data_IF_722040639270
#
_entry.id   IF_722040639270
#
_cell.length_a   1.000
_cell.length_b   1.000
_cell.length_c   1.000
_cell.angle_alpha   90.00
_cell.angle_beta   90.00
_cell.angle_gamma   90.00
#
_symmetry.space_group_name_H-M   'P 1'
#
loop_
_entity.id
_entity.type
_entity.pdbx_description
1 polymer ?
#
# COMPACT_ATOMS: atom_id res chain seq x y z
N UNK A 1 5.63 6.50 -24.25
CA UNK A 1 5.17 5.93 -22.80
C UNK A 1 3.60 5.64 -24.23
N UNK A 2 2.95 4.18 -24.76
CA UNK A 2 2.14 4.47 -25.96
C UNK A 2 1.20 4.09 -25.00
N UNK A 3 -0.19 4.83 -25.89
CA UNK A 3 -1.42 4.62 -25.32
C UNK A 3 -2.31 4.83 -26.33
N UNK A 4 -3.83 4.13 -25.77
CA UNK A 4 -4.99 4.48 -26.73
C UNK A 4 -5.97 5.65 -26.43
N UNK A 5 -5.81 6.69 -27.37
CA UNK A 5 -6.89 7.69 -27.22
C UNK A 5 -8.38 6.98 -26.60
N UNK A 6 -8.92 7.54 -25.98
CA UNK A 6 -10.01 6.55 -25.18
C UNK A 6 -11.26 7.08 -25.90
N UNK A 7 -11.56 7.80 -27.27
CA UNK A 7 -12.74 7.68 -27.77
C UNK A 7 -12.32 7.13 -28.95
N UNK A 8 -11.64 6.08 -29.16
CA UNK A 8 -11.15 4.78 -30.27
C UNK A 8 -11.37 3.69 -28.55
N UNK A 9 -10.62 3.57 -27.09
CA UNK A 9 -11.13 3.00 -26.62
C UNK A 9 -12.29 2.77 -26.51
N UNK A 10 -12.99 3.69 -26.59
CA UNK A 10 -14.36 3.16 -26.18
C UNK A 10 -15.41 2.59 -27.25
N UNK A 11 -14.78 2.43 -28.85
CA UNK A 11 -15.39 1.80 -29.75
C UNK A 11 -14.88 0.28 -29.90
N UNK A 12 -13.84 -0.03 -28.74
CA UNK A 12 -12.94 -1.43 -29.09
C UNK A 12 -13.80 -2.38 -28.64
N UNK A 13 -14.03 -3.24 -29.17
CA UNK A 13 -14.75 -4.56 -29.46
C UNK A 13 -14.07 -5.66 -29.11
N UNK A 14 -12.43 -5.56 -29.37
CA UNK A 14 -12.03 -6.95 -28.64
C UNK A 14 -10.25 -6.09 -28.50
N UNK A 15 -9.75 -6.86 -27.90
CA UNK A 15 -8.50 -6.47 -26.68
C UNK A 15 -7.36 -7.11 -28.13
N UNK A 16 -6.64 -5.91 -28.66
CA UNK A 16 -5.89 -5.76 -29.79
C UNK A 16 -4.37 -5.99 -28.95
N UNK A 17 -3.45 -7.01 -29.47
CA UNK A 17 -1.95 -6.99 -29.27
C UNK A 17 -1.57 -5.71 -30.14
N UNK A 18 -0.31 -4.75 -29.13
CA UNK A 18 0.39 -4.04 -29.77
C UNK A 18 0.72 -3.87 -30.84
N UNK A 19 0.92 -4.78 -31.40
CA UNK A 19 1.71 -4.19 -32.68
C UNK A 19 0.37 -3.84 -33.70
N UNK A 20 -0.79 -4.82 -33.78
CA UNK A 20 -1.71 -4.49 -34.25
C UNK A 20 -2.52 -3.09 -34.46
N UNK A 21 -2.44 -2.57 -33.31
CA UNK A 21 -2.73 -1.44 -33.22
C UNK A 21 -1.71 -0.01 -33.68
N UNK A 22 -0.21 -0.55 -33.43
CA UNK A 22 0.81 0.06 -33.76
C UNK A 22 0.30 -0.14 -36.01
N UNK A 23 0.45 -0.86 -35.89
CA UNK A 23 -0.05 -0.91 -37.94
C UNK A 23 -1.02 -0.25 -38.17
N UNK A 24 -2.43 -0.53 -37.31
CA UNK A 24 -3.78 0.47 -37.87
C UNK A 24 -3.44 1.54 -36.93
N UNK A 25 -2.30 2.42 -37.12
CA UNK A 25 -1.85 4.00 -36.50
C UNK A 25 -2.66 4.23 -35.34
N UNK A 26 -3.42 3.35 -34.26
CA UNK A 26 -4.40 3.77 -33.32
C UNK A 26 -3.20 4.14 -32.24
N UNK A 27 -1.86 3.61 -31.96
CA UNK A 27 -1.31 3.81 -30.92
C UNK A 27 -0.55 5.22 -30.70
N UNK A 28 -0.73 6.20 -29.87
CA UNK A 28 -0.01 7.63 -29.69
C UNK A 28 0.95 7.35 -28.71
N UNK A 29 2.24 7.92 -29.05
CA UNK A 29 3.69 8.61 -27.89
C UNK A 29 2.40 9.36 -26.99
N UNK A 30 2.23 8.84 -25.91
CA UNK A 30 1.67 10.32 -24.49
C UNK A 30 2.78 11.61 -23.90
N UNK A 31 2.17 12.42 -24.53
CA UNK A 31 2.84 13.19 -23.77
C UNK A 31 1.93 14.38 -22.95
N UNK A 32 1.96 15.05 -22.27
CA UNK A 32 1.08 15.61 -21.06
C UNK A 32 0.65 16.81 -21.79
N UNK A 33 1.17 17.01 -23.17
CA UNK A 33 0.33 18.10 -23.68
C UNK A 33 -0.96 17.45 -24.63
N UNK A 34 -1.26 16.30 -24.58
CA UNK A 34 -2.22 15.51 -25.70
C UNK A 34 -3.45 15.39 -24.17
N UNK A 35 -3.05 15.53 -23.00
CA UNK A 35 -4.07 15.67 -21.88
C UNK A 35 -3.76 14.83 -20.49
N UNK A 36 -4.64 13.93 -20.24
CA UNK A 36 -4.45 12.92 -19.39
C UNK A 36 -4.18 11.66 -19.95
N UNK A 37 -3.38 10.79 -18.24
CA UNK A 37 -3.31 9.32 -18.75
C UNK A 37 -4.25 8.67 -17.79
N UNK A 38 -4.52 7.30 -18.16
CA UNK A 38 -5.08 6.49 -16.98
C UNK A 38 -3.88 5.38 -17.57
N UNK A 39 -3.38 5.32 -15.95
CA UNK A 39 -2.99 3.60 -16.20
C UNK A 39 -4.04 2.38 -15.59
N UNK A 40 -4.04 1.66 -16.56
CA UNK A 40 -5.39 0.23 -15.91
C UNK A 40 -4.27 -1.07 -15.60
N UNK A 41 -3.81 -0.98 -14.12
CA UNK A 41 -4.10 -2.72 -13.50
C UNK A 41 -4.88 -3.08 -13.47
N UNK A 42 -4.89 -4.77 -14.13
CA UNK A 42 -5.85 -5.77 -13.57
C UNK A 42 -5.15 -6.66 -13.56
N UNK A 43 -5.84 -7.56 -14.15
CA UNK A 43 -5.27 -9.50 -13.94
C UNK A 43 -5.99 -9.99 -15.27
N UNK A 44 -5.24 -11.16 -15.51
CA UNK A 44 -5.53 -11.74 -17.01
C UNK A 44 -6.13 -13.24 -16.42
N UNK A 45 -7.62 -12.88 -17.72
CA UNK A 45 -8.37 -14.00 -17.61
C UNK A 45 -8.32 -15.37 -18.26
N UNK A 46 -7.16 -15.73 -18.76
CA UNK A 46 -6.84 -16.74 -19.05
C UNK A 46 -4.98 -16.59 -19.05
N UNK A 47 -4.43 -18.28 -19.26
CA UNK A 47 -3.08 -18.52 -19.33
C UNK A 47 -2.55 -17.41 -20.94
N UNK A 48 -3.24 -17.22 -21.41
CA UNK A 48 -2.67 -16.82 -22.65
C UNK A 48 -3.10 -15.54 -23.20
N UNK A 49 -4.04 -14.91 -22.89
CA UNK A 49 -4.83 -14.25 -23.11
C UNK A 49 -5.31 -13.04 -21.96
N UNK A 50 -5.00 -11.49 -21.52
CA UNK A 50 -5.78 -10.49 -20.73
C UNK A 50 -7.15 -10.59 -20.92
N UNK A 51 -7.54 -10.57 -21.83
CA UNK A 51 -9.23 -10.39 -21.62
C UNK A 51 -10.14 -10.89 -23.16
N UNK A 52 -9.89 -12.30 -23.47
CA UNK A 52 -10.15 -13.06 -24.43
C UNK A 52 -11.48 -12.57 -25.20
N UNK A 53 -12.76 -12.75 -23.71
CA UNK A 53 -14.64 -12.07 -24.03
C UNK A 53 -14.60 -10.72 -23.91
N UNK A 54 -13.28 -9.94 -24.01
CA UNK A 54 -13.54 -8.27 -23.43
C UNK A 54 -14.30 -8.01 -22.45
N UNK A 55 -14.36 -8.95 -21.51
CA UNK A 55 -15.51 -8.57 -20.14
C UNK A 55 -14.96 -7.43 -19.23
N UNK A 56 -13.44 -7.79 -19.08
CA UNK A 56 -13.31 -6.54 -18.24
C UNK A 56 -13.16 -5.27 -18.64
N UNK A 57 -12.45 -4.94 -20.04
CA UNK A 57 -12.33 -4.28 -20.35
C UNK A 57 -13.74 -3.38 -20.78
N UNK A 58 -15.06 -3.98 -21.42
CA UNK A 58 -16.25 -3.83 -21.26
C UNK A 58 -17.03 -3.18 -19.78
N UNK A 59 -16.34 -3.27 -18.58
CA UNK A 59 -16.46 -2.95 -17.46
C UNK A 59 -16.17 -1.58 -17.41
N UNK A 60 -15.22 -1.43 -17.78
CA UNK A 60 -14.06 -0.09 -17.69
C UNK A 60 -14.80 0.61 -18.66
N UNK A 61 -14.98 0.39 -20.07
CA UNK A 61 -15.69 1.05 -20.87
C UNK A 61 -17.15 1.49 -20.11
N UNK A 62 -18.12 0.84 -20.01
CA UNK A 62 -19.27 0.89 -19.15
C UNK A 62 -19.45 1.96 -18.30
N UNK A 63 -18.34 1.64 -17.18
CA UNK A 63 -17.55 2.98 -16.25
C UNK A 63 -17.61 4.14 -16.37
N UNK A 64 -16.86 4.37 -17.48
CA UNK A 64 -16.40 5.73 -18.33
C UNK A 64 -17.93 6.55 -18.36
N UNK A 65 -18.51 5.47 -19.62
CA UNK A 65 -19.81 6.21 -20.00
C UNK A 65 -20.80 6.45 -19.11
N UNK A 66 -20.94 5.87 -17.66
CA UNK A 66 -21.69 6.22 -16.83
C UNK A 66 -21.44 7.40 -16.05
N UNK A 67 -19.79 7.32 -15.67
CA UNK A 67 -19.41 8.83 -15.08
C UNK A 67 -19.22 9.69 -15.97
N UNK A 68 -19.14 9.79 -17.24
CA UNK A 68 -19.37 10.68 -18.19
C UNK A 68 -20.76 11.67 -18.29
N UNK A 69 -22.30 10.35 -18.67
CA UNK A 69 -23.34 10.66 -18.53
C UNK A 69 -23.92 10.69 -17.14
N UNK A 70 -23.18 10.89 -15.52
CA UNK A 70 -23.74 11.38 -14.44
C UNK A 70 -24.58 10.34 -13.91
N UNK A 71 -24.80 9.06 -14.43
CA UNK A 71 -25.78 8.17 -14.13
C UNK A 71 -24.62 7.08 -12.91
N UNK A 72 -23.48 7.02 -12.66
CA UNK A 72 -22.43 6.53 -11.94
C UNK A 72 -21.34 7.67 -11.48
N UNK A 73 -21.39 7.86 -10.19
CA UNK A 73 -19.89 8.24 -9.59
C UNK A 73 -19.02 7.32 -8.38
N UNK A 74 -17.63 8.06 -8.92
CA UNK A 74 -17.12 7.24 -7.81
C UNK A 74 -17.35 7.95 -6.43
N UNK A 75 -17.63 6.63 -5.60
CA UNK A 75 -17.59 7.29 -4.11
C UNK A 75 -16.31 7.26 -3.24
N UNK A 76 -16.56 8.06 -2.40
CA UNK A 76 -15.49 7.55 -1.30
C UNK A 76 -15.95 6.91 -0.45
N UNK A 77 -15.10 5.27 0.58
CA UNK A 77 -14.96 4.18 1.25
C UNK A 77 -15.30 5.56 2.68
N UNK A 78 -16.27 4.86 3.35
CA UNK A 78 -16.97 5.68 4.61
C UNK A 78 -15.88 5.45 5.33
N UNK A 79 -15.52 4.54 5.96
CA UNK A 79 -14.09 4.61 7.02
C UNK A 79 -13.06 5.93 6.32
N UNK A 80 -12.81 5.92 5.09
CA UNK A 80 -11.91 7.09 4.45
C UNK A 80 -12.58 8.65 4.46
N UNK A 81 -13.44 8.89 4.60
CA UNK A 81 -14.29 9.75 4.91
C UNK A 81 -14.68 10.83 6.62
N UNK A 82 -14.48 9.20 7.39
CA UNK A 82 -14.43 9.56 8.75
C UNK A 82 -13.30 9.83 8.99
N UNK A 83 -12.14 9.20 8.32
CA UNK A 83 -10.61 9.41 8.77
C UNK A 83 -9.96 10.92 7.92
N UNK A 84 -10.55 11.52 6.80
CA UNK A 84 -9.99 12.04 6.06
C UNK A 84 -10.87 13.48 5.78
N UNK A 85 -12.16 13.69 6.06
CA UNK A 85 -12.81 14.16 5.36
C UNK A 85 -13.29 13.81 3.91
N UNK A 86 -14.40 14.18 3.56
CA UNK A 86 -14.90 14.70 1.99
C UNK A 86 -13.98 15.00 1.36
N UNK A 87 -13.25 14.48 0.21
CA UNK A 87 -12.49 15.16 -0.74
C UNK A 87 -13.07 14.79 -1.80
N UNK A 88 -12.41 16.06 -2.83
CA UNK A 88 -12.89 16.01 -4.27
C UNK A 88 -12.27 14.85 -5.22
N UNK A 89 -12.83 14.02 -5.23
CA UNK A 89 -12.87 13.08 -6.37
C UNK A 89 -12.57 13.64 -7.88
N UNK A 90 -12.24 12.85 -8.72
CA UNK A 90 -12.50 12.79 -10.37
C UNK A 90 -14.08 13.43 -10.94
N UNK A 91 -13.95 14.39 -11.50
CA UNK A 91 -15.35 14.45 -12.09
C UNK A 91 -15.48 14.42 -13.34
N UNK A 92 -17.16 14.69 -13.94
CA UNK A 92 -17.26 13.51 -15.56
C UNK A 92 -16.52 14.46 -16.13
N UNK A 93 -16.08 15.84 -16.34
CA UNK A 93 -15.16 16.13 -17.35
C UNK A 93 -13.54 15.68 -17.60
N UNK A 94 -13.06 15.15 -16.30
CA UNK A 94 -11.94 14.67 -16.00
C UNK A 94 -11.68 13.31 -17.53
N UNK A 95 -13.04 12.76 -17.26
CA UNK A 95 -12.83 11.30 -18.40
C UNK A 95 -14.17 11.74 -20.05
N UNK A 96 -14.07 12.48 -20.14
CA UNK A 96 -14.74 13.58 -21.29
C UNK A 96 -13.72 13.05 -22.68
N UNK A 97 -14.23 12.70 -23.66
CA UNK A 97 -13.68 12.49 -25.12
C UNK A 97 -12.47 13.23 -25.60
N UNK A 98 -11.48 13.28 -26.50
CA UNK A 98 -10.15 13.83 -26.40
C UNK A 98 -9.46 14.61 -25.80
N UNK A 99 -9.36 14.03 -24.29
CA UNK A 99 -8.14 14.08 -23.95
C UNK A 99 -7.74 13.08 -22.64
N UNK A 100 -8.12 12.07 -22.74
CA UNK A 100 -7.52 10.98 -22.10
C UNK A 100 -7.40 10.03 -22.77
N UNK A 101 -6.05 9.43 -22.43
CA UNK A 101 -5.16 8.47 -23.00
C UNK A 101 -5.18 6.84 -21.76
N UNK A 102 -5.55 5.81 -22.39
CA UNK A 102 -5.56 4.69 -21.59
C UNK A 102 -4.28 4.07 -22.09
N UNK A 103 -3.31 3.72 -20.90
CA UNK A 103 -3.19 2.85 -20.80
C UNK A 103 -3.04 1.22 -20.17
N UNK A 104 -2.41 0.64 -21.07
CA UNK A 104 -3.06 -0.93 -20.76
C UNK A 104 -1.74 -2.10 -21.14
N UNK A 105 -1.09 -2.88 -20.11
CA UNK A 105 -0.12 -3.20 -20.56
C UNK A 105 -0.01 -4.27 -22.08
N UNK A 106 -1.07 -4.77 -22.42
CA UNK A 106 -0.80 -5.44 -23.58
C UNK A 106 -0.97 -5.31 -24.85
N UNK A 107 -1.62 -3.71 -25.01
CA UNK A 107 -1.54 -2.96 -26.19
C UNK A 107 -0.44 -1.78 -25.99
N UNK A 108 -0.40 -1.55 -24.81
CA UNK A 108 0.95 -0.58 -24.54
C UNK A 108 2.36 -0.94 -24.63
N UNK A 109 2.47 -2.35 -24.70
CA UNK A 109 4.03 -2.86 -24.48
C UNK A 109 4.13 -4.21 -25.53
N UNK A 110 5.37 -4.16 -26.69
CA UNK A 110 5.00 -5.27 -27.41
C UNK A 110 5.19 -6.46 -26.77
N UNK A 111 3.71 -7.53 -28.02
CA UNK A 111 3.77 -8.68 -27.21
C UNK A 111 4.16 -9.58 -28.57
N UNK A 112 4.55 -9.41 -29.56
CA UNK A 112 5.92 -10.58 -30.71
C UNK A 112 6.73 -10.90 -29.73
N UNK A 113 6.92 -11.90 -29.87
CA UNK A 113 8.24 -12.95 -29.80
C UNK A 113 9.78 -12.59 -30.46
N UNK A 114 9.85 -12.13 -31.61
CA UNK A 114 10.83 -11.53 -32.18
C UNK A 114 11.99 -10.57 -31.59
N UNK A 115 12.99 -10.96 -31.48
CA UNK A 115 14.24 -10.77 -30.41
C UNK A 115 14.55 -8.38 -30.28
N UNK A 116 13.73 -8.04 -31.35
CA UNK A 116 13.67 -6.77 -30.91
C UNK A 116 12.71 -5.94 -30.29
N UNK A 117 11.13 -7.49 -30.74
CA UNK A 117 10.12 -6.71 -29.44
C UNK A 117 10.38 -7.37 -28.00
N UNK A 118 11.09 -8.17 -28.09
CA UNK A 118 11.13 -9.23 -26.75
C UNK A 118 12.41 -7.90 -25.62
N UNK A 119 13.28 -7.19 -26.83
CA UNK A 119 14.07 -6.03 -26.09
C UNK A 119 13.01 -5.02 -25.81
N UNK A 120 12.17 -5.05 -26.87
CA UNK A 120 11.29 -3.29 -26.43
C UNK A 120 10.85 -3.62 -25.35
N UNK A 121 9.82 -5.03 -24.95
CA UNK A 121 8.64 -5.34 -24.01
C UNK A 121 9.61 -5.23 -22.73
N UNK A 122 11.08 -5.99 -22.51
CA UNK A 122 12.01 -5.67 -21.14
C UNK A 122 12.19 -4.54 -20.99
N UNK A 123 12.74 -3.57 -21.76
CA UNK A 123 12.15 -1.90 -21.77
C UNK A 123 11.24 -1.32 -20.71
N UNK A 124 10.10 -1.87 -21.62
CA UNK A 124 8.98 -1.23 -21.18
C UNK A 124 8.15 -1.61 -19.53
N UNK A 125 8.73 -2.99 -19.65
CA UNK A 125 7.91 -3.14 -18.43
C UNK A 125 9.49 -2.65 -17.20
N UNK A 126 10.65 -2.53 -17.89
CA UNK A 126 11.08 -1.58 -16.42
C UNK A 126 10.44 -0.02 -16.53
N UNK A 127 9.92 0.24 -17.26
CA UNK A 127 9.35 1.63 -17.22
C UNK A 127 8.29 1.70 -16.80
N UNK A 128 7.27 0.56 -16.23
CA UNK A 128 5.94 0.78 -15.51
C UNK A 128 6.20 1.61 -14.72
N UNK A 129 7.10 1.94 -13.54
CA UNK A 129 6.79 2.61 -12.69
C UNK A 129 6.87 4.37 -12.84
N UNK A 130 7.84 4.53 -14.43
CA UNK A 130 7.68 5.85 -14.81
C UNK A 130 6.31 6.16 -15.29
N UNK A 131 5.82 5.23 -16.37
CA UNK A 131 4.36 5.23 -16.66
C UNK A 131 3.25 5.02 -15.68
N UNK A 132 3.39 4.66 -14.48
CA UNK A 132 2.71 4.97 -13.56
C UNK A 132 2.65 6.55 -13.14
N UNK A 133 3.63 6.91 -13.29
CA UNK A 133 3.86 7.88 -12.35
C UNK A 133 3.82 9.27 -13.28
N UNK A 134 3.54 9.31 -14.30
CA UNK A 134 2.96 10.04 -15.48
C UNK A 134 0.90 10.15 -15.35
N UNK A 135 0.78 8.91 -15.13
CA UNK A 135 -0.47 8.38 -15.15
C UNK A 135 -1.69 9.76 -14.15
N UNK A 136 -2.29 10.33 -14.85
CA UNK A 136 -3.17 10.83 -13.31
C UNK A 136 -4.14 10.16 -12.80
N UNK A 137 -4.82 9.47 -13.66
CA UNK A 137 -5.41 7.96 -13.07
C UNK A 137 -4.47 6.48 -12.89
N UNK A 138 -4.73 6.32 -11.68
CA UNK A 138 -4.18 4.59 -11.43
C UNK A 138 -5.43 3.69 -11.26
N UNK A 139 -5.92 3.12 -12.51
CA UNK A 139 -7.40 2.32 -12.18
C UNK A 139 -6.74 0.75 -11.87
N UNK A 140 -7.75 0.65 -10.67
CA UNK A 140 -7.77 -1.10 -10.48
C UNK A 140 -8.66 -1.88 -11.19
N UNK A 141 -8.60 -2.30 -11.84
CA UNK A 141 -10.03 -3.11 -12.93
C UNK A 141 -9.73 -4.33 -12.29
N UNK A 142 -10.78 -4.96 -11.41
CA UNK A 142 -10.94 -6.03 -11.08
C UNK A 142 -12.27 -6.64 -11.19
N UNK A 143 -13.49 -6.30 -11.98
CA UNK A 143 -14.76 -7.56 -11.96
C UNK A 143 -14.48 -8.65 -11.29
N UNK A 144 -15.31 -9.58 -10.66
CA UNK A 144 -15.98 -10.27 -10.22
C UNK A 144 -16.11 -11.39 -11.95
N UNK A 145 -15.19 -11.92 -12.22
CA UNK A 145 -14.98 -12.99 -13.44
C UNK A 145 -14.10 -13.77 -13.05
N UNK A 146 -14.18 -15.17 -13.85
CA UNK A 146 -13.94 -16.03 -13.44
C UNK A 146 -12.68 -16.59 -14.75
N UNK A 147 -11.33 -16.94 -14.01
CA UNK A 147 -10.41 -17.37 -14.54
C UNK A 147 -10.85 -18.13 -15.51
N UNK A 148 -10.32 -18.53 -16.46
CA UNK A 148 -10.89 -19.56 -17.26
C UNK A 148 -10.19 -21.08 -17.60
N UNK A 149 -8.87 -20.93 -17.48
CA UNK A 149 -7.87 -21.92 -17.07
C UNK A 149 -7.95 -22.79 -15.78
N UNK A 150 -7.79 -21.41 -14.77
CA UNK A 150 -7.50 -21.78 -13.56
C UNK A 150 -9.04 -22.01 -12.78
N UNK A 151 -9.96 -22.00 -12.78
CA UNK A 151 -11.57 -21.57 -12.52
C UNK A 151 -11.13 -21.28 -11.23
N UNK A 152 -10.85 -19.85 -10.60
CA UNK A 152 -10.45 -19.31 -9.78
C UNK A 152 -11.71 -17.92 -10.14
N UNK A 153 -12.50 -17.30 -9.27
CA UNK A 153 -13.14 -16.20 -9.46
C UNK A 153 -11.95 -15.04 -8.77
N UNK A 154 -11.85 -14.08 -10.25
CA UNK A 154 -10.82 -13.34 -9.55
C UNK A 154 -11.78 -11.66 -8.83
N UNK A 155 -10.77 -11.05 -8.34
CA UNK A 155 -11.92 -9.74 -7.56
C UNK A 155 -10.27 -8.78 -6.79
N UNK A 156 -10.93 -7.75 -6.16
CA UNK A 156 -9.99 -6.75 -5.63
C UNK A 156 -9.00 -7.42 -4.42
N UNK A 157 -9.64 -8.65 -4.29
CA UNK A 157 -8.58 -9.32 -3.21
C UNK A 157 -7.68 -10.24 -3.76
N UNK A 158 -7.90 -10.94 -4.90
CA UNK A 158 -7.01 -11.35 -6.09
C UNK A 158 -5.97 -11.12 -6.55
N UNK A 159 -6.60 -9.60 -6.78
CA UNK A 159 -5.06 -8.65 -7.34
C UNK A 159 -4.61 -8.24 -6.59
N UNK A 160 -4.86 -7.86 -5.30
CA UNK A 160 -4.22 -7.18 -4.03
C UNK A 160 -3.24 -8.70 -3.64
N UNK A 161 -3.46 -9.85 -4.04
CA UNK A 161 -2.47 -11.02 -4.13
C UNK A 161 -0.85 -10.84 -4.79
N UNK A 162 -1.48 -10.20 -6.31
CA UNK A 162 -0.41 -10.20 -7.15
C UNK A 162 1.21 -9.84 -6.68
N UNK A 163 2.44 -9.78 -6.99
CA UNK A 163 3.37 -8.94 -6.36
C UNK A 163 3.74 -7.95 -7.71
N UNK A 164 3.24 -8.36 -9.03
CA UNK A 164 3.38 -7.16 -9.86
C UNK A 164 2.25 -6.25 -9.82
N UNK A 165 1.18 -6.34 -9.55
CA UNK A 165 0.28 -5.41 -9.21
C UNK A 165 0.56 -4.46 -7.97
N UNK A 166 0.67 -5.71 -6.84
CA UNK A 166 1.58 -4.45 -5.60
C UNK A 166 2.32 -3.41 -6.04
N UNK A 167 3.18 -4.09 -6.88
CA UNK A 167 4.42 -3.13 -7.50
C UNK A 167 3.66 -2.04 -8.32
N UNK A 168 2.44 -2.20 -8.82
CA UNK A 168 2.10 -0.79 -9.82
C UNK A 168 1.35 0.37 -8.48
N UNK A 169 1.05 -0.71 -7.74
CA UNK A 169 0.58 0.56 -6.60
C UNK A 169 1.33 1.10 -5.77
N UNK A 170 2.28 0.30 -5.26
CA UNK A 170 3.72 1.06 -4.82
C UNK A 170 4.01 2.23 -6.08
N UNK A 171 4.51 1.84 -6.59
CA UNK A 171 5.17 2.88 -7.75
C UNK A 171 4.04 4.32 -7.99
N UNK A 172 3.11 3.85 -7.84
CA UNK A 172 1.90 5.34 -7.73
C UNK A 172 2.24 5.66 -6.63
N UNK A 173 2.14 5.28 -5.33
CA UNK A 173 2.47 5.76 -3.95
C UNK A 173 3.60 6.26 -3.79
N UNK A 174 5.51 6.06 -4.57
CA UNK A 174 6.22 6.09 -4.42
C UNK A 174 6.46 7.53 -5.03
N UNK A 175 5.93 7.94 -6.29
CA UNK A 175 5.81 8.65 -7.70
C UNK A 175 6.00 10.18 -7.12
N UNK A 176 6.85 10.53 -7.32
CA UNK A 176 6.77 12.23 -7.00
C UNK A 176 6.07 13.44 -7.45
N UNK A 177 5.15 13.12 -8.76
CA UNK A 177 4.07 13.54 -8.92
C UNK A 177 2.80 13.80 -8.02
N UNK A 178 2.66 15.37 -7.93
CA UNK A 178 1.47 15.87 -6.56
C UNK A 178 0.48 15.33 -7.46
N UNK A 179 -0.54 14.82 -6.57
CA UNK A 179 -2.05 14.69 -7.21
C UNK A 179 -2.39 13.17 -7.69
N UNK A 180 -3.56 13.12 -8.26
CA UNK A 180 -4.07 12.22 -9.19
C UNK A 180 -4.73 11.34 -8.12
N UNK A 181 -5.44 10.19 -9.22
CA UNK A 181 -6.36 9.33 -8.46
C UNK A 181 -6.08 7.70 -8.29
N UNK A 182 -6.41 6.70 -7.63
CA UNK A 182 -6.84 5.58 -7.41
C UNK A 182 -8.13 5.03 -7.63
N UNK A 183 -8.19 4.81 -8.58
CA UNK A 183 -9.92 4.22 -8.54
C UNK A 183 -9.96 2.43 -8.32
N UNK A 184 -10.48 2.10 -7.31
CA UNK A 184 -10.87 1.08 -7.94
C UNK A 184 -12.54 0.47 -8.53
N UNK A 185 -12.06 -0.26 -9.38
CA UNK A 185 -13.42 -0.84 -10.70
C UNK A 185 -14.02 -2.22 -10.23
N UNK A 186 -14.79 -2.09 -9.66
CA UNK A 186 -15.65 -3.65 -9.52
C UNK A 186 -16.49 -3.90 -10.51
N UNK A 187 -17.27 -2.77 -10.83
CA UNK A 187 -18.38 -2.94 -11.72
C UNK A 187 -18.63 -1.74 -12.21
N UNK A 188 -19.55 -1.65 -13.47
CA UNK A 188 -19.98 -0.31 -14.21
C UNK A 188 -20.07 0.39 -13.21
N UNK A 189 -20.51 0.34 -12.30
CA UNK A 189 -21.98 1.15 -11.21
C UNK A 189 -20.96 0.93 -10.18
N UNK A 190 -20.26 0.59 -9.38
CA UNK A 190 -19.44 0.35 -8.32
C UNK A 190 -18.08 0.67 -8.36
N UNK A 191 -17.53 2.14 -8.33
CA UNK A 191 -16.30 2.97 -8.12
C UNK A 191 -15.67 3.47 -6.67
N UNK A 192 -14.94 3.46 -6.35
CA UNK A 192 -14.35 3.58 -5.35
C UNK A 192 -13.17 4.31 -5.19
N UNK A 193 -13.04 5.66 -4.36
CA UNK A 193 -11.55 6.23 -4.25
C UNK A 193 -10.45 5.52 -3.72
N UNK A 194 -9.57 4.47 -3.74
CA UNK A 194 -8.36 4.23 -2.72
C UNK A 194 -7.90 5.15 -2.05
N UNK A 195 -7.53 5.12 -0.80
CA UNK A 195 -6.56 6.00 -0.01
C UNK A 195 -5.24 5.61 -0.18
N UNK A 196 -4.33 6.12 -0.73
CA UNK A 196 -2.57 5.74 -0.87
C UNK A 196 -2.48 5.98 1.11
N UNK A 197 -2.28 5.04 1.52
CA UNK A 197 -2.06 5.01 2.78
C UNK A 197 -2.05 3.25 3.39
N UNK A 198 -2.91 2.24 2.59
CA UNK A 198 -2.73 0.92 3.16
C UNK A 198 -1.37 0.76 2.31
N UNK A 199 -0.81 0.89 1.57
CA UNK A 199 0.72 0.59 0.78
C UNK A 199 1.08 -0.65 1.75
N UNK A 200 1.55 -0.50 3.06
CA UNK A 200 2.52 -1.43 3.75
C UNK A 200 1.90 -2.30 4.45
N UNK A 201 0.37 -2.36 3.97
CA UNK A 201 -0.19 -3.91 4.18
C UNK A 201 0.46 -5.25 3.28
N UNK A 202 -0.21 -5.02 1.77
CA UNK A 202 0.35 -5.09 0.91
C UNK A 202 1.70 -4.89 -0.12
N UNK A 203 2.76 -5.41 0.54
CA UNK A 203 3.92 -5.08 -0.13
C UNK A 203 4.19 -5.21 -1.13
N UNK A 204 4.77 -5.32 -2.56
CA UNK A 204 5.53 -6.29 -3.29
C UNK A 204 6.21 -7.26 -3.34
N UNK A 205 7.10 -7.74 -2.12
CA UNK A 205 7.96 -9.15 -1.83
C UNK A 205 6.74 -10.11 -1.43
N UNK A 206 5.84 -9.73 -0.67
CA UNK A 206 4.51 -10.69 -0.43
C UNK A 206 3.60 -11.43 -0.93
N UNK A 207 3.79 -10.77 -1.94
CA UNK A 207 2.83 -11.22 -3.61
C UNK A 207 2.91 -12.65 -4.34
N UNK A 208 2.38 -13.08 -5.03
CA UNK A 208 2.60 -14.17 -5.70
C UNK A 208 3.26 -13.50 -7.10
N UNK A 209 3.99 -14.25 -7.26
CA UNK A 209 4.69 -14.32 -9.06
C UNK A 209 4.58 -15.69 -9.46
N UNK A 210 4.16 -15.22 -10.55
CA UNK A 210 4.65 -16.27 -11.99
C UNK A 210 5.63 -16.86 -12.14
N UNK A 211 7.04 -15.78 -11.95
CA UNK A 211 8.29 -16.08 -12.34
C UNK A 211 8.90 -15.80 -11.11
N UNK A 212 9.29 -16.66 -9.95
CA UNK A 212 10.44 -16.03 -9.22
C UNK A 212 11.42 -15.20 -9.30
N UNK A 213 11.93 -15.25 -10.26
CA UNK A 213 13.13 -14.09 -10.77
C UNK A 213 12.16 -12.92 -11.16
N UNK A 214 11.37 -12.47 -11.26
CA UNK A 214 10.24 -11.34 -10.78
C UNK A 214 11.10 -10.74 -9.78
N UNK A 215 11.13 -11.16 -8.72
CA UNK A 215 11.21 -11.08 -7.28
C UNK A 215 12.55 -10.40 -7.38
N UNK A 216 13.34 -10.81 -7.56
CA UNK A 216 14.96 -9.81 -7.78
C UNK A 216 15.19 -8.33 -8.51
N UNK A 217 13.65 -8.45 -9.50
CA UNK A 217 13.83 -7.32 -10.11
C UNK A 217 12.88 -6.26 -9.87
N UNK A 218 11.88 -7.16 -9.37
CA UNK A 218 10.68 -5.76 -8.23
C UNK A 218 11.70 -5.17 -7.31
N UNK A 219 12.38 -6.13 -6.59
CA UNK A 219 13.50 -5.17 -5.46
C UNK A 219 14.54 -4.21 -6.33
N UNK A 220 14.39 -4.54 -6.99
CA UNK A 220 15.54 -3.29 -7.41
C UNK A 220 15.02 -2.12 -8.05
N UNK A 221 13.91 -2.06 -8.53
CA UNK A 221 12.53 -0.99 -8.91
C UNK A 221 12.21 -0.44 -7.73
N UNK A 222 12.41 -1.26 -6.40
CA UNK A 222 11.30 -1.02 -5.26
C UNK A 222 12.82 0.21 -4.40
N UNK A 223 13.81 -0.51 -4.85
CA UNK A 223 14.90 0.59 -4.24
C UNK A 223 14.84 1.90 -4.66
N UNK A 224 14.93 1.96 -6.12
CA UNK A 224 14.78 3.28 -7.25
C UNK A 224 13.62 3.84 -6.72
N UNK A 225 12.90 3.50 -6.42
CA UNK A 225 11.53 4.55 -6.27
C UNK A 225 11.44 4.78 -4.79
N UNK A 226 11.90 4.17 -3.93
CA UNK A 226 12.38 4.73 -2.45
C UNK A 226 13.60 5.87 -2.45
N UNK A 227 14.57 5.70 -3.31
CA UNK A 227 15.83 6.33 -3.43
C UNK A 227 15.16 7.97 -4.06
N UNK A 228 14.51 7.82 -5.11
CA UNK A 228 14.18 8.97 -5.98
C UNK A 228 13.30 9.63 -5.14
N UNK A 229 11.95 8.81 -4.23
CA UNK A 229 11.23 9.53 -3.34
C UNK A 229 11.63 10.14 -1.57
N UNK A 230 12.76 9.67 -1.47
CA UNK A 230 13.47 10.18 -0.32
C UNK A 230 14.25 11.21 -0.39
N UNK A 231 14.90 11.33 -1.93
CA UNK A 231 15.77 12.19 -2.36
C UNK A 231 14.44 14.13 -2.39
N UNK A 232 13.57 13.30 -3.19
CA UNK A 232 12.25 13.91 -3.33
C UNK A 232 11.94 15.07 -2.18
N UNK A 233 11.87 14.26 -1.10
CA UNK A 233 11.44 15.04 0.39
C UNK A 233 12.79 15.15 0.91
N UNK A 234 13.87 15.46 0.63
CA UNK A 234 15.01 16.03 1.36
C UNK A 234 14.90 17.39 0.29
N UNK A 235 15.02 17.40 -1.13
CA UNK A 235 15.02 18.75 -2.00
C UNK A 235 13.99 19.80 -1.18
N UNK A 236 12.57 18.95 -1.06
CA UNK A 236 11.30 19.57 -0.47
C UNK A 236 11.13 20.37 0.55
N UNK A 237 12.00 20.36 1.36
CA UNK A 237 12.37 20.30 3.04
C UNK A 237 10.66 19.44 3.85
N UNK A 238 10.55 18.15 3.27
CA UNK A 238 9.69 17.03 3.50
C UNK A 238 9.84 16.66 5.08
N UNK A 239 10.90 17.08 6.12
CA UNK A 239 11.42 15.96 6.68
C UNK A 239 10.57 14.87 7.94
N UNK A 240 9.60 15.68 7.99
CA UNK A 240 8.74 14.27 8.26
C UNK A 240 8.37 13.02 7.57
N UNK A 241 8.22 13.68 6.26
CA UNK A 241 7.90 12.28 4.91
C UNK A 241 8.85 11.51 5.21
N UNK A 242 10.14 12.23 4.71
CA UNK A 242 11.62 11.54 4.99
C UNK A 242 12.25 10.73 5.84
N UNK A 243 11.83 10.65 6.91
CA UNK A 243 11.91 10.12 8.11
C UNK A 243 11.41 8.79 8.44
N UNK A 244 9.85 9.46 8.15
CA UNK A 244 9.01 8.46 7.77
C UNK A 244 9.35 6.98 6.72
N UNK A 245 9.53 7.53 5.38
CA UNK A 245 9.59 6.91 4.73
C UNK A 245 11.02 5.83 4.99
N UNK A 246 12.07 6.55 5.08
CA UNK A 246 13.59 6.01 5.90
C UNK A 246 13.32 4.72 6.74
N UNK A 247 12.30 4.97 7.51
CA UNK A 247 12.56 3.91 8.70
C UNK A 247 11.21 3.13 8.37
N UNK A 248 10.35 3.07 7.30
CA UNK A 248 9.58 2.53 6.52
C UNK A 248 10.37 1.19 5.62
N UNK A 249 11.39 1.25 5.58
CA UNK A 249 12.05 0.93 4.42
C UNK A 249 12.15 -1.00 4.72
N UNK A 250 11.86 -1.41 6.12
CA UNK A 250 12.38 -2.88 6.14
C UNK A 250 10.46 -3.42 6.01
N UNK A 251 9.31 -2.28 6.08
CA UNK A 251 8.28 -2.88 5.51
C UNK A 251 8.65 -2.83 3.96
N UNK A 252 8.66 -2.51 3.23
CA UNK A 252 8.58 -1.67 1.69
C UNK A 252 9.62 -2.89 1.04
N UNK A 253 10.21 -3.18 1.80
CA UNK A 253 11.57 -4.15 1.19
C UNK A 253 11.56 -5.78 1.51
N UNK A 254 10.34 -5.73 2.62
CA UNK A 254 10.03 -7.51 3.14
C UNK A 254 9.60 -7.99 1.42
N UNK A 255 10.53 -9.54 2.08
CA UNK A 255 10.93 -10.65 0.79
C UNK A 255 10.93 -10.11 -0.45
N UNK A 256 12.12 -8.85 -0.34
CA UNK A 256 12.41 -8.35 -1.73
C UNK A 256 14.19 -8.79 -1.50
N UNK A 257 14.61 -9.32 -0.91
CA UNK A 257 16.19 -9.98 -0.50
C UNK A 257 16.88 -8.33 -1.04
N UNK A 258 16.33 -7.44 -0.70
CA UNK A 258 17.67 -5.88 -0.79
C UNK A 258 18.06 -5.50 0.51
N UNK A 259 18.99 -4.59 0.94
CA UNK A 259 19.38 -3.95 1.50
C UNK A 259 18.84 -2.49 1.69
N UNK A 260 18.40 -1.77 2.96
CA UNK A 260 17.74 -0.58 2.91
C UNK A 260 18.96 0.39 2.70
N UNK A 261 18.32 1.40 1.85
CA UNK A 261 19.09 2.57 1.54
C UNK A 261 19.15 3.49 2.98
N UNK A 262 20.86 3.93 2.90
CA UNK A 262 21.46 4.63 3.42
C UNK A 262 22.83 5.16 2.86
N UNK A 263 22.96 6.35 4.47
CA UNK A 263 23.94 7.29 3.77
C UNK A 263 23.75 8.81 3.37
N UNK A 264 22.30 8.25 2.90
CA UNK A 264 21.66 9.89 2.39
C UNK A 264 22.02 11.41 2.59
N UNK A 265 22.00 11.29 4.02
CA UNK A 265 22.84 12.50 5.16
C UNK A 265 24.44 12.49 4.96
N UNK A 266 25.37 13.13 4.11
CA UNK A 266 26.44 13.43 4.70
C UNK A 266 26.70 14.07 5.51
N UNK A 267 28.36 14.23 5.92
CA UNK A 267 28.56 14.58 7.07
C UNK A 267 28.57 13.84 8.48
N UNK A 268 28.38 12.60 8.40
CA UNK A 268 28.12 11.80 10.14
C UNK A 268 29.67 11.74 10.34
N UNK A 269 29.88 12.13 11.56
CA UNK A 269 31.06 12.72 12.30
C UNK A 269 30.30 12.11 13.39
N UNK A 270 31.90 11.36 14.31
CA UNK A 270 31.26 10.18 15.70
C UNK A 270 32.49 10.01 16.20
N UNK A 271 32.52 10.56 17.71
CA UNK A 271 33.97 9.92 18.62
C UNK A 271 34.01 8.78 19.11
N UNK A 272 32.51 7.58 18.88
CA UNK A 272 32.26 6.39 19.22
C UNK A 272 32.89 5.02 18.10
N UNK A 273 33.95 4.43 18.52
CA UNK A 273 34.48 3.22 17.96
C UNK A 273 33.37 2.36 18.26
N UNK A 274 32.98 2.04 17.18
CA UNK A 274 31.96 0.87 17.25
C UNK A 274 32.22 -0.35 17.43
N UNK A 275 33.44 -0.50 17.24
CA UNK A 275 34.14 -1.94 17.95
C UNK A 275 33.85 -1.98 19.45
N UNK A 276 34.02 -0.81 20.27
CA UNK A 276 34.00 -0.52 21.52
C UNK A 276 32.52 -0.30 22.26
N UNK A 277 31.57 0.35 21.24
CA UNK A 277 30.38 0.45 21.65
C UNK A 277 29.35 0.67 20.98
N UNK A 278 29.11 -0.16 19.42
CA UNK A 278 28.06 -1.02 18.37
C UNK A 278 26.96 -0.52 18.98
N UNK A 279 26.41 -0.21 20.12
CA UNK A 279 24.84 0.51 20.32
C UNK A 279 25.04 2.22 20.53
N UNK A 280 25.98 2.28 21.04
CA UNK A 280 26.04 4.47 20.53
C UNK A 280 26.23 4.48 19.41
N UNK A 281 26.99 3.87 18.38
CA UNK A 281 27.46 4.11 17.31
C UNK A 281 26.71 4.12 16.15
N UNK A 282 25.48 3.18 16.30
CA UNK A 282 24.08 2.84 15.53
C UNK A 282 23.09 3.94 16.07
N UNK A 283 23.11 4.10 16.89
CA UNK A 283 22.06 5.56 17.51
C UNK A 283 22.57 6.65 17.11
N UNK A 284 23.83 7.08 17.52
CA UNK A 284 24.33 8.39 16.88
C UNK A 284 23.91 8.55 15.17
N UNK A 285 24.37 6.92 14.18
CA UNK A 285 24.44 7.19 12.92
C UNK A 285 22.36 7.06 12.40
N UNK A 286 21.88 6.80 13.24
CA UNK A 286 20.32 6.67 13.08
C UNK A 286 19.90 8.26 13.16
N UNK A 287 20.36 8.99 14.79
CA UNK A 287 19.80 10.03 14.76
C UNK A 287 19.93 10.86 14.26
N UNK A 288 21.39 10.78 13.08
CA UNK A 288 22.02 11.87 12.01
C UNK A 288 21.36 11.78 10.54
N UNK A 289 21.21 10.24 10.30
CA UNK A 289 20.33 10.09 9.20
C UNK A 289 18.72 10.70 9.16
N UNK A 290 18.05 10.53 10.80
CA UNK A 290 16.77 11.00 10.99
C UNK A 290 16.66 12.90 10.74
N UNK A 291 18.35 13.27 10.81
CA UNK A 291 18.29 14.83 11.29
C UNK A 291 17.82 15.20 12.85
N UNK A 292 17.74 14.12 13.44
CA UNK A 292 17.52 14.27 15.22
C UNK A 292 18.26 14.86 15.92
N UNK A 293 18.65 15.62 16.85
CA UNK A 293 19.54 16.47 17.53
C UNK A 293 19.69 15.18 18.88
N UNK A 294 18.51 15.16 19.13
CA UNK A 294 19.05 14.01 20.73
C UNK A 294 17.68 13.29 20.66
N UNK A 295 17.71 12.39 21.44
CA UNK A 295 16.66 11.32 21.69
C UNK A 295 15.61 11.41 22.37
N UNK A 296 15.50 12.45 22.57
CA UNK A 296 13.86 13.43 23.19
C UNK A 296 13.34 14.30 22.46
N UNK A 297 13.96 14.14 21.00
CA UNK A 297 13.38 15.43 20.18
C UNK A 297 12.00 14.81 19.67
N UNK A 298 11.12 15.35 19.28
CA UNK A 298 9.81 14.99 18.79
C UNK A 298 9.79 16.23 17.47
N UNK A 299 9.75 15.11 16.37
CA UNK A 299 9.61 15.84 14.83
C UNK A 299 8.04 17.35 15.04
N UNK A 300 8.29 18.05 13.88
CA UNK A 300 6.93 18.46 13.53
C UNK A 300 5.97 17.97 13.44
N UNK A 301 5.60 16.70 13.50
CA UNK A 301 4.62 15.80 13.24
C UNK A 301 4.25 15.18 14.54
N UNK A 302 5.32 15.09 15.83
CA UNK A 302 4.94 14.38 17.25
C UNK A 302 5.83 13.70 17.25
N UNK A 303 6.18 13.15 16.30
CA UNK A 303 7.34 11.92 16.03
C UNK A 303 8.34 11.96 17.31
N UNK A 304 8.51 11.05 18.60
CA UNK A 304 9.93 10.55 18.93
C UNK A 304 10.30 9.68 18.40
N UNK A 305 11.63 9.72 18.74
CA UNK A 305 12.89 8.80 18.06
C UNK A 305 12.43 7.48 18.05
N UNK A 306 11.79 7.25 19.40
CA UNK A 306 12.13 5.69 19.77
C UNK A 306 10.35 5.17 18.72
N UNK A 307 9.85 5.90 17.94
CA UNK A 307 8.67 5.27 17.36
C UNK A 307 9.49 5.10 15.84
N UNK A 308 10.20 6.00 15.73
CA UNK A 308 11.15 5.89 14.22
C UNK A 308 11.78 4.51 13.90
N UNK A 309 12.64 4.19 15.80
CA UNK A 309 13.63 2.88 15.92
C UNK A 309 12.29 2.10 15.71
N UNK A 310 11.24 1.71 16.33
CA UNK A 310 10.37 0.39 16.12
C UNK A 310 9.73 0.33 14.97
N UNK A 311 9.55 1.46 14.00
CA UNK A 311 8.98 1.70 12.44
C UNK A 311 10.10 0.77 11.42
N UNK A 312 12.03 0.92 12.24
CA UNK A 312 12.68 0.94 11.47
C UNK A 312 12.99 -0.94 11.61
N UNK A 313 12.18 -1.45 12.57
CA UNK A 313 12.41 -2.53 13.20
C UNK A 313 14.15 -2.78 13.43
N UNK A 314 14.72 -1.82 13.94
CA UNK A 314 16.05 -1.88 14.55
C UNK A 314 16.22 -2.19 15.70
N UNK A 315 16.31 -3.07 16.51
CA UNK A 315 16.54 -3.34 17.84
C UNK A 315 17.58 -3.30 17.92
N UNK A 316 18.51 -2.92 17.57
CA UNK A 316 20.12 -1.84 18.21
C UNK A 316 19.82 -0.44 18.94
N UNK A 317 18.70 0.20 17.68
CA UNK A 317 19.11 1.47 17.98
C UNK A 317 17.83 1.43 19.30
N UNK A 318 16.52 0.39 19.00
CA UNK A 318 15.95 0.33 19.98
C UNK A 318 16.18 0.21 21.41
N UNK A 319 17.07 -0.89 21.29
CA UNK A 319 17.91 -1.21 22.82
C UNK A 319 18.62 0.25 23.33
N UNK A 320 19.57 0.68 22.67
CA UNK A 320 20.36 1.68 22.90
C UNK A 320 19.35 3.03 23.53
N UNK A 321 18.23 3.37 22.67
CA UNK A 321 17.19 4.29 23.44
C UNK A 321 17.07 3.77 24.49
N UNK A 322 16.49 2.52 25.15
CA UNK A 322 16.02 2.04 26.14
C UNK A 322 17.11 2.10 27.03
N UNK A 323 18.27 1.60 26.95
CA UNK A 323 19.26 1.93 28.03
C UNK A 323 20.00 3.21 28.30
N UNK A 324 19.41 4.02 27.30
CA UNK A 324 19.43 5.63 27.76
C UNK A 324 17.88 5.94 28.76
N UNK A 325 17.36 5.01 29.04
CA UNK A 325 16.40 5.58 29.94
C UNK A 325 15.29 6.19 29.17
N UNK A 326 14.77 6.17 27.95
CA UNK A 326 13.84 6.81 27.51
C UNK A 326 12.11 5.96 27.21
N UNK A 327 11.74 6.95 27.84
CA UNK A 327 10.41 6.25 28.11
C UNK A 327 9.70 5.94 27.12
N UNK A 328 9.30 4.35 27.39
CA UNK A 328 8.84 3.12 26.42
C UNK A 328 7.55 3.53 25.48
N UNK A 329 7.14 4.15 26.45
CA UNK A 329 5.30 4.47 26.35
C UNK A 329 5.31 5.99 25.64
N UNK A 330 6.62 6.51 25.64
CA UNK A 330 6.43 7.67 24.51
C UNK A 330 5.73 7.84 23.22
N UNK A 331 4.61 8.68 23.38
CA UNK A 331 3.54 8.42 22.19
C UNK A 331 3.55 9.49 21.11
N UNK A 332 3.24 9.21 20.02
CA UNK A 332 3.23 10.24 18.78
C UNK A 332 1.85 11.42 19.16
N UNK A 333 2.08 12.70 18.86
CA UNK A 333 1.15 13.51 19.43
C UNK A 333 0.33 13.96 18.32
N UNK A 334 0.43 14.07 17.11
CA UNK A 334 -0.65 14.15 15.84
C UNK A 334 -0.84 12.89 15.18
N UNK A 335 -1.47 12.73 14.70
CA UNK A 335 -1.80 11.85 13.51
C UNK A 335 -0.97 11.40 12.63
N UNK A 336 -0.72 10.65 11.81
CA UNK A 336 0.06 10.81 10.96
C UNK A 336 -0.92 10.63 9.55
N UNK A 337 -1.05 11.26 8.85
CA UNK A 337 -2.14 11.52 7.60
C UNK A 337 -1.73 10.39 6.54
N UNK A 338 -0.86 10.58 6.04
CA UNK A 338 0.11 9.78 5.45
C UNK A 338 -0.49 8.23 5.14
N UNK A 339 -0.12 7.67 6.52
CA UNK A 339 -0.41 5.92 6.47
C UNK A 339 -1.82 5.87 7.70
N UNK A 340 -2.85 6.97 7.74
CA UNK A 340 -3.97 6.48 8.68
C UNK A 340 -3.32 5.97 10.03
N UNK A 341 -2.49 6.82 10.68
CA UNK A 341 -1.88 6.18 12.12
C UNK A 341 -2.78 7.22 12.90
N UNK A 342 -3.48 7.11 14.00
CA UNK A 342 -4.61 7.70 14.82
C UNK A 342 -2.91 8.25 15.81
N UNK A 343 -3.25 9.43 16.12
CA UNK A 343 -2.45 10.08 17.37
C UNK A 343 -2.29 9.11 18.90
N UNK A 344 -1.24 9.66 19.42
CA UNK A 344 -0.92 8.61 21.12
C UNK A 344 -1.05 7.43 20.53
N UNK A 345 0.04 7.26 19.70
CA UNK A 345 0.37 6.29 19.01
C UNK A 345 1.75 5.92 19.85
N UNK A 346 2.15 4.27 20.61
CA UNK A 346 3.56 3.80 21.05
C UNK A 346 4.38 3.39 20.05
N UNK A 347 5.53 3.39 20.42
CA UNK A 347 6.38 2.09 19.75
C UNK A 347 5.92 0.86 19.23
N UNK A 348 5.21 0.88 20.54
CA UNK A 348 4.91 -0.84 20.53
C UNK A 348 3.62 -0.96 19.42
N UNK A 349 2.42 -0.20 19.34
CA UNK A 349 1.62 -0.03 18.74
C UNK A 349 2.09 0.04 16.94
N UNK A 350 3.20 0.77 16.69
CA UNK A 350 4.25 1.18 15.49
C UNK A 350 4.21 -0.58 15.34
N UNK A 351 4.97 -0.95 15.78
CA UNK A 351 5.55 -2.36 15.24
C UNK A 351 4.56 -3.17 15.28
N UNK A 352 3.24 -3.39 16.11
CA UNK A 352 2.51 -4.58 15.75
C UNK A 352 1.40 -3.82 14.27
N UNK A 353 1.21 -2.86 14.17
CA UNK A 353 0.77 -2.26 12.67
C UNK A 353 1.37 -3.02 11.87
N UNK A 354 2.87 -2.34 11.67
CA UNK A 354 3.75 -2.47 10.92
C UNK A 354 4.50 -4.12 10.71
N UNK A 355 4.12 -5.30 11.70
CA UNK A 355 4.31 -6.28 11.56
C UNK A 355 5.63 -6.47 11.88
N UNK A 356 5.94 -5.67 12.34
CA UNK A 356 7.92 -5.85 12.81
C UNK A 356 7.86 -5.92 14.46
N UNK A 357 7.66 -7.80 14.11
CA UNK A 357 7.90 -8.61 15.55
C UNK A 357 8.99 -8.70 16.45
N UNK A 358 10.10 -8.23 15.81
CA UNK A 358 11.48 -8.70 16.30
C UNK A 358 11.70 -6.86 17.54
N UNK A 359 11.21 -6.09 16.95
CA UNK A 359 10.82 -5.02 18.16
C UNK A 359 9.65 -4.70 18.50
N UNK A 360 8.53 -5.73 18.62
CA UNK A 360 7.35 -6.09 19.23
C UNK A 360 8.09 -6.90 20.57
N UNK A 361 8.81 -7.84 20.28
CA UNK A 361 9.28 -8.66 21.73
C UNK A 361 10.34 -8.19 22.49
N UNK A 362 10.96 -7.14 21.60
CA UNK A 362 12.16 -6.26 22.46
C UNK A 362 11.05 -5.37 23.59
N UNK A 363 10.20 -4.80 22.67
CA UNK A 363 9.45 -3.80 23.55
C UNK A 363 8.42 -4.33 24.44
N UNK A 364 7.96 -6.03 24.69
CA UNK A 364 6.95 -6.69 25.41
C UNK A 364 8.27 -7.43 26.15
N UNK A 365 9.30 -7.20 26.12
CA UNK A 365 10.97 -7.87 27.51
C UNK A 365 10.50 -6.69 28.14
N UNK A 366 10.89 -5.38 27.49
CA UNK A 366 11.12 -4.12 27.98
C UNK A 366 9.99 -3.35 28.74
N UNK A 367 8.57 -4.10 28.51
CA UNK A 367 7.38 -3.85 29.66
C UNK A 367 7.00 -2.72 28.91
N UNK A 368 6.65 -2.83 27.74
CA UNK A 368 5.79 -1.76 26.96
C UNK A 368 4.05 -1.74 27.52
N UNK A 369 3.53 -0.64 27.30
CA UNK A 369 2.52 -0.95 28.00
C UNK A 369 1.36 -1.28 27.08
N UNK A 370 0.96 -2.86 27.56
CA UNK A 370 0.05 -3.38 26.22
C UNK A 370 -1.70 -2.61 26.09
N UNK A 371 -1.94 -1.85 27.11
CA UNK A 371 -3.32 -1.39 27.14
C UNK A 371 -3.34 0.27 27.22
N UNK A 372 -2.02 0.50 26.62
CA UNK A 372 -1.82 1.77 26.18
C UNK A 372 -3.02 2.04 25.26
N UNK A 373 -3.71 3.39 25.29
CA UNK A 373 -4.96 4.36 24.32
C UNK A 373 -4.33 5.14 23.41
N UNK A 374 -4.86 4.79 22.25
CA UNK A 374 -4.28 5.40 20.97
C UNK A 374 -5.31 6.40 21.08
N UNK A 375 -4.96 7.31 20.11
CA UNK A 375 -6.14 8.97 20.16
C UNK A 375 -7.48 8.52 19.07
N UNK A 376 -7.87 6.88 18.90
CA UNK A 376 -9.36 6.72 18.97
C UNK A 376 -9.78 5.33 20.38
N UNK A 377 -8.65 5.56 21.43
CA UNK A 377 -8.90 5.17 22.37
C UNK A 377 -8.88 3.35 22.20
N UNK A 378 -8.06 2.82 20.69
CA UNK A 378 -7.67 1.46 20.83
C UNK A 378 -6.34 0.96 21.50
N UNK A 379 -6.01 -0.45 21.98
CA UNK A 379 -4.86 -0.50 22.70
C UNK A 379 -4.47 -1.04 21.62
N UNK A 380 -2.90 -1.69 21.90
CA UNK A 380 -1.80 -2.35 20.68
C UNK A 380 -2.62 -3.80 20.28
N UNK A 381 -3.54 -4.68 20.93
CA UNK A 381 -4.78 -5.47 20.04
C UNK A 381 -5.30 -5.05 18.76
N UNK A 382 -5.75 -3.70 18.94
CA UNK A 382 -6.58 -2.99 17.97
C UNK A 382 -5.11 -2.97 16.79
N UNK A 383 -4.37 -2.47 17.06
CA UNK A 383 -2.90 -2.21 15.88
C UNK A 383 -2.33 -3.36 14.95
N UNK A 384 -2.62 -4.62 16.16
CA UNK A 384 -2.06 -5.65 15.49
C UNK A 384 -3.24 -6.14 14.51
N UNK A 385 -4.50 -5.97 15.05
CA UNK A 385 -5.76 -6.33 14.20
C UNK A 385 -5.50 -5.92 12.58
N UNK A 386 -5.42 -4.33 12.55
CA UNK A 386 -5.31 -3.48 11.60
C UNK A 386 -4.35 -4.15 10.89
N UNK A 387 -2.88 -4.32 11.65
CA UNK A 387 -1.82 -4.80 10.43
C UNK A 387 -1.72 -6.03 9.76
N UNK A 388 -3.02 -6.96 10.20
CA UNK A 388 -3.36 -8.70 9.91
C UNK A 388 -2.02 -9.07 10.55
N UNK A 389 -1.71 -8.50 11.63
CA UNK A 389 -0.32 -9.43 12.59
C UNK A 389 -1.01 -10.74 13.44
N UNK A 390 -0.61 -11.90 13.18
CA UNK A 390 -1.77 -12.90 13.84
C UNK A 390 -0.49 -13.32 14.67
N UNK A 391 0.83 -13.45 14.52
CA UNK A 391 1.66 -13.29 15.43
C UNK A 391 1.97 -12.19 16.47
N UNK A 392 1.40 -11.01 16.23
CA UNK A 392 1.09 -10.05 17.21
C UNK A 392 -0.23 -10.28 17.97
N UNK A 393 -1.59 -11.05 17.72
CA UNK A 393 -2.36 -11.26 18.04
C UNK A 393 -1.80 -11.95 19.49
N UNK A 394 -1.58 -13.02 18.92
CA UNK A 394 -0.52 -14.40 19.69
C UNK A 394 -0.27 -13.48 20.49
N UNK A 395 1.12 -12.92 20.96
CA UNK A 395 1.97 -12.53 21.63
C UNK A 395 0.72 -11.24 22.53
N UNK A 396 0.09 -10.68 22.19
CA UNK A 396 -0.52 -9.94 23.29
C UNK A 396 -1.79 -10.45 23.88
N UNK A 397 -2.41 -11.39 23.46
CA UNK A 397 -3.02 -12.32 24.33
C UNK A 397 -1.99 -13.21 25.83
N UNK A 398 -0.88 -13.21 25.16
CA UNK A 398 0.02 -13.72 25.80
C UNK A 398 0.33 -12.67 27.21
N UNK A 399 0.20 -11.59 26.50
CA UNK A 399 1.13 -10.09 27.48
C UNK A 399 -0.41 -9.87 28.23
N UNK A 400 -1.60 -10.51 28.37
CA UNK A 400 -2.95 -10.32 28.96
C UNK A 400 -3.47 -8.13 28.38
N UNK A 401 -3.34 -8.27 27.09
CA UNK A 401 -4.11 -7.27 26.59
C UNK A 401 -5.56 -7.49 26.77
N UNK A 402 -6.67 -6.11 26.42
CA UNK A 402 -7.48 -6.47 26.80
C UNK A 402 -8.17 -6.65 25.44
N UNK A 403 -8.78 -7.67 25.59
CA UNK A 403 -9.62 -8.10 23.83
C UNK A 403 -11.22 -7.76 23.70
N UNK A 404 -11.43 -6.92 24.78
CA UNK A 404 -12.81 -6.26 24.51
C UNK A 404 -12.70 -4.66 24.44
N UNK A 405 -11.36 -4.03 24.41
CA UNK A 405 -11.43 -2.53 24.74
C UNK A 405 -12.08 -2.16 23.57
N UNK A 406 -12.88 -1.34 24.05
CA UNK A 406 -13.54 -0.58 22.11
C UNK A 406 -12.73 0.58 21.83
N UNK A 407 -12.48 0.78 20.78
CA UNK A 407 -12.34 2.49 20.40
C UNK A 407 -13.13 2.91 19.64
N UNK A 408 -13.16 4.46 19.85
CA UNK A 408 -14.22 4.89 18.53
C UNK A 408 -14.71 4.50 17.22
N UNK A 409 -15.63 4.43 16.88
CA UNK A 409 -16.85 4.56 17.21
C UNK A 409 -17.79 3.44 18.26
N UNK A 410 -16.74 2.63 18.54
CA UNK A 410 -17.37 1.18 19.61
C UNK A 410 -17.03 -0.34 19.27
N UNK A 411 -15.71 -0.16 18.28
CA UNK A 411 -15.06 -1.19 17.63
C UNK A 411 -14.38 -1.97 18.08
N UNK A 412 -14.39 -3.39 18.68
CA UNK A 412 -13.27 -4.00 19.15
C UNK A 412 -12.18 -4.25 18.28
N UNK A 413 -11.11 -5.01 18.75
CA UNK A 413 -10.16 -5.54 18.13
C UNK A 413 -10.61 -6.41 16.87
N UNK A 414 -11.20 -7.32 17.26
CA UNK A 414 -12.11 -8.56 16.48
C UNK A 414 -12.89 -7.52 15.65
N UNK A 415 -14.02 -6.80 15.51
CA UNK A 415 -14.69 -5.80 14.89
C UNK A 415 -13.91 -5.38 14.02
N UNK A 416 -12.73 -4.72 14.14
CA UNK A 416 -12.01 -3.89 13.16
C UNK A 416 -11.11 -4.46 12.16
N UNK A 417 -10.53 -6.01 12.36
CA UNK A 417 -10.26 -6.68 11.53
C UNK A 417 -11.13 -7.19 10.59
N UNK A 418 -12.37 -7.65 11.06
CA UNK A 418 -13.60 -7.63 9.79
C UNK A 418 -13.98 -6.12 9.39
N UNK A 419 -13.77 -5.40 9.59
CA UNK A 419 -13.72 -4.06 8.80
C UNK A 419 -12.91 -3.72 7.87
N UNK A 420 -11.93 -4.63 7.93
CA UNK A 420 -10.49 -4.18 7.18
C UNK A 420 -10.40 -5.40 5.92
N UNK A 421 -10.85 -6.57 6.54
CA UNK A 421 -10.83 -7.86 5.50
C UNK A 421 -9.29 -8.70 6.25
N UNK A 422 -9.17 -8.43 7.28
CA UNK A 422 -7.66 -9.17 7.71
C UNK A 422 -7.65 -10.35 8.61
N UNK A 423 -8.40 -11.13 7.51
CA UNK A 423 -8.27 -12.45 7.72
C UNK A 423 -7.57 -13.66 8.60
N UNK A 424 -6.00 -13.35 8.26
CA UNK A 424 -5.18 -14.00 9.44
C UNK A 424 -4.94 -13.64 10.80
N UNK A 425 -5.19 -12.18 10.65
CA UNK A 425 -5.73 -11.52 12.41
C UNK A 425 -7.07 -12.21 12.93
N UNK A 426 -8.31 -12.11 11.86
CA UNK A 426 -9.05 -12.76 12.62
C UNK A 426 -9.53 -14.24 12.72
N UNK A 427 -8.69 -15.31 11.77
CA UNK A 427 -8.95 -16.65 12.34
C UNK A 427 -7.88 -16.78 13.74
N UNK A 428 -6.73 -15.78 13.74
CA UNK A 428 -5.96 -16.08 14.77
C UNK A 428 -6.67 -15.50 15.90
N UNK A 429 -7.59 -14.65 15.81
CA UNK A 429 -8.56 -14.40 17.15
C UNK A 429 -9.59 -15.14 17.23
N UNK A 430 -10.31 -15.75 16.35
CA UNK A 430 -11.42 -17.06 16.85
C UNK A 430 -10.65 -18.11 17.59
N UNK A 431 -9.56 -18.52 17.30
CA UNK A 431 -8.58 -19.46 17.94
C UNK A 431 -8.31 -19.38 18.72
N UNK A 432 -8.02 -18.30 19.09
CA UNK A 432 -7.38 -17.84 21.35
C UNK A 432 -8.93 -17.54 21.50
N UNK A 433 -10.10 -16.96 21.20
CA UNK A 433 -11.16 -16.83 21.98
C UNK A 433 -12.42 -17.30 20.99
N UNK A 434 -12.97 -18.32 20.91
CA UNK A 434 -14.07 -19.04 20.02
C UNK A 434 -15.10 -18.60 20.55
N UNK A 435 -15.32 -17.40 21.67
CA UNK A 435 -16.75 -17.23 21.52
C UNK A 435 -16.65 -15.72 21.78
N UNK A 436 -15.61 -15.23 20.81
CA UNK A 436 -16.13 -13.63 19.65
C UNK A 436 -17.06 -14.17 19.11
N UNK A 437 -18.00 -13.17 19.49
CA UNK A 437 -19.22 -13.01 18.45
C UNK A 437 -18.90 -12.66 16.81
N UNK A 438 -19.61 -13.22 15.95
CA UNK A 438 -19.61 -12.80 14.60
C UNK A 438 -20.57 -12.01 13.89
N UNK A 439 -21.68 -12.39 15.07
CA UNK A 439 -22.62 -11.18 15.32
C UNK A 439 -22.73 -9.48 14.61
N UNK A 440 -22.66 -9.17 13.65
CA UNK A 440 -22.94 -8.02 13.09
C UNK A 440 -21.35 -8.02 12.17
N UNK A 441 -20.19 -8.81 12.74
CA UNK A 441 -18.80 -8.67 11.78
C UNK A 441 -19.01 -8.37 10.16
N UNK A 442 -20.10 -9.23 9.67
CA UNK A 442 -20.34 -8.85 8.27
C UNK A 442 -20.98 -7.58 8.28
N UNK A 443 -21.73 -7.16 8.66
CA UNK A 443 -23.02 -5.69 8.25
C UNK A 443 -21.15 -4.53 8.71
N UNK A 444 -20.44 -4.82 9.86
CA UNK A 444 -19.21 -3.90 10.05
C UNK A 444 -18.20 -4.37 8.64
N UNK A 445 -17.96 -5.54 7.88
CA UNK A 445 -16.77 -5.70 6.71
C UNK A 445 -17.68 -5.22 5.63
N UNK A 446 -19.11 -5.40 5.59
CA UNK A 446 -19.38 -4.49 4.23
C UNK A 446 -19.73 -3.26 4.12
N UNK A 447 -19.84 -2.34 5.26
CA UNK A 447 -19.64 -0.78 5.61
C UNK A 447 -18.45 -0.62 5.67
N UNK A 448 -17.90 -1.31 5.23
CA UNK A 448 -16.02 -0.28 5.69
C UNK A 448 -15.24 -1.17 4.84
N UNK A 449 -15.35 -1.87 4.20
CA UNK A 449 -14.27 -2.34 3.58
C UNK A 449 -14.95 -2.48 1.83
N UNK A 450 -16.49 -2.57 1.71
CA UNK A 450 -17.31 -2.05 0.38
C UNK A 450 -17.68 -3.16 -0.24
N UNK A 451 -17.80 -4.63 0.77
CA UNK A 451 -18.08 -5.78 0.22
C UNK A 451 -17.17 -6.63 0.15
N UNK A 452 -16.89 -7.28 1.27
CA UNK A 452 -16.06 -8.41 1.59
C UNK A 452 -15.58 -9.41 0.47
N UNK A 453 -14.47 -9.49 0.23
CA UNK A 453 -14.08 -10.88 -0.68
C UNK A 453 -14.92 -12.23 0.10
N UNK A 454 -14.97 -13.24 -1.10
CA UNK A 454 -15.85 -14.23 -0.88
C UNK A 454 -15.19 -15.09 0.31
N UNK A 455 -13.88 -15.19 0.80
CA UNK A 455 -13.14 -15.34 1.50
C UNK A 455 -13.42 -15.09 2.81
N UNK A 456 -13.14 -13.68 3.08
CA UNK A 456 -13.61 -12.79 4.43
C UNK A 456 -15.15 -12.96 4.66
N UNK A 457 -16.51 -13.54 3.69
CA UNK A 457 -17.20 -14.28 3.72
C UNK A 457 -17.47 -15.33 4.31
N UNK A 458 -16.66 -16.09 3.88
CA UNK A 458 -16.20 -17.42 4.61
C UNK A 458 -15.65 -17.95 6.07
N UNK A 459 -15.00 -16.81 6.28
CA UNK A 459 -15.05 -16.79 7.85
C UNK A 459 -15.86 -16.74 8.33
N UNK A 460 -16.85 -15.65 8.28
CA UNK A 460 -17.80 -14.52 8.96
C UNK A 460 -19.34 -15.96 8.83
N UNK A 461 -19.59 -16.84 8.06
CA UNK A 461 -20.44 -17.84 7.42
C UNK A 461 -19.51 -19.01 8.59
#
# INVERSE_FOLDING_TARGET
MYTVPADVFLQMTEVKMHEELADAGVLTEFDESLGKAMFVSHQWLSDTHPDPEFQQLKVLQDTLKNIVAGTSSISQALFSEIVYGRRRGPTPGDFASGHLHIWYDYFSIPQSHGGRASRGRQTAIQSIPTYVARCEFFVVLCPALKHIDQKRTLSHASWGERGWCRTERAARELSTRKGGYVIIVESATHQSLLWAGLSMRDVPGEGEFTLDGDRVWIGRMMIQMVWSKLFYFLEHRQFHNYRFLLNAQAVYFRALDVEPIDGLVPGFDTEIDPSVDCKGFMLERFLHHNGLRNIFERDAAGWPPICFAAMSNNVVVLQALLDRKVDINQATTKPATEFILPAKLTALGIAFILRNNEAVELLLCARAQVNYNDGFGGNALHTACVGDNPRGVRLLCHARANVNQQSVPGMSPFMLSCACGNRHAMKEMLTLNPVLSLRHCLHVALMFAGGGSADLVSVLL
#
